data_IF_164803491453
#
_entry.id   IF_164803491453
#
_cell.length_a   1.000
_cell.length_b   1.000
_cell.length_c   1.000
_cell.angle_alpha   90.00
_cell.angle_beta   90.00
_cell.angle_gamma   90.00
#
_symmetry.space_group_name_H-M   'P 1'
#
loop_
_entity.id
_entity.type
_entity.pdbx_description
1 polymer ?
#
# COMPACT_ATOMS: atom_id res chain seq x y z
N UNK A 1 7.77 -46.13 -19.45
CA UNK A 1 6.90 -45.60 -20.44
C UNK A 1 6.73 -44.19 -20.66
N UNK A 2 7.23 -43.45 -21.66
CA UNK A 2 6.81 -42.72 -22.54
C UNK A 2 6.19 -42.22 -23.23
N UNK A 3 4.99 -41.86 -23.46
CA UNK A 3 4.34 -41.83 -24.03
C UNK A 3 4.53 -39.88 -24.93
N UNK A 4 5.03 -39.96 -26.16
CA UNK A 4 4.84 -38.83 -26.77
C UNK A 4 3.90 -38.29 -27.56
N UNK A 5 2.58 -37.40 -26.90
CA UNK A 5 1.68 -36.46 -27.77
C UNK A 5 2.09 -36.05 -28.92
N UNK A 6 1.47 -36.21 -30.00
CA UNK A 6 1.65 -35.46 -31.06
C UNK A 6 0.43 -34.45 -30.84
N UNK A 7 0.21 -33.01 -31.04
CA UNK A 7 -0.70 -32.30 -31.42
C UNK A 7 -0.98 -31.48 -32.77
N UNK A 8 -2.07 -32.46 -33.40
CA UNK A 8 -1.69 -31.20 -34.91
C UNK A 8 -2.80 -30.06 -34.75
N UNK A 9 -1.94 -29.05 -35.57
CA UNK A 9 -2.78 -27.64 -35.31
C UNK A 9 -3.73 -27.90 -36.89
N UNK A 10 -4.67 -27.51 -36.14
CA UNK A 10 -5.78 -27.04 -37.86
C UNK A 10 -5.47 -25.19 -37.42
N UNK A 11 -5.02 -24.88 -38.59
CA UNK A 11 -5.38 -23.25 -38.48
C UNK A 11 -6.21 -22.60 -39.28
N UNK A 12 -7.14 -22.44 -38.56
CA UNK A 12 -7.97 -21.56 -39.33
C UNK A 12 -8.05 -19.78 -39.36
N UNK A 13 -7.61 -19.55 -40.89
CA UNK A 13 -7.21 -18.43 -41.63
C UNK A 13 -8.89 -17.35 -41.38
N UNK A 14 -8.82 -16.54 -40.44
CA UNK A 14 -9.87 -15.78 -40.21
C UNK A 14 -9.25 -14.24 -41.39
N UNK A 15 -10.11 -14.17 -42.66
CA UNK A 15 -9.68 -12.69 -43.36
C UNK A 15 -10.23 -11.48 -42.75
N UNK A 16 -9.57 -10.51 -41.72
CA UNK A 16 -10.31 -9.17 -41.22
C UNK A 16 -9.76 -8.31 -42.65
N UNK A 17 -11.27 -7.58 -42.82
CA UNK A 17 -11.09 -6.77 -44.01
C UNK A 17 -11.22 -5.17 -43.11
N UNK A 18 -9.72 -4.35 -44.06
CA UNK A 18 -9.56 -3.29 -43.16
C UNK A 18 -10.28 -2.21 -43.80
N UNK A 19 -11.51 -1.92 -42.88
CA UNK A 19 -11.75 -0.48 -42.96
C UNK A 19 -11.42 1.07 -43.09
N UNK A 20 -11.26 2.07 -43.95
CA UNK A 20 -10.41 2.86 -44.06
C UNK A 20 -10.80 3.81 -42.80
N UNK A 21 -9.89 4.18 -42.26
CA UNK A 21 -9.79 5.39 -41.17
C UNK A 21 -10.14 6.59 -42.18
N UNK A 22 -10.98 7.23 -41.61
CA UNK A 22 -10.90 8.84 -41.84
C UNK A 22 -9.70 10.11 -41.45
N UNK A 23 -9.32 10.21 -42.31
CA UNK A 23 -7.98 11.59 -42.47
C UNK A 23 -8.33 12.64 -41.40
N UNK A 24 -7.60 12.87 -40.75
CA UNK A 24 -7.59 13.89 -39.62
C UNK A 24 -7.82 15.41 -39.79
N UNK A 25 -8.83 16.38 -40.18
CA UNK A 25 -8.66 17.63 -40.50
C UNK A 25 -7.25 18.34 -40.19
N UNK A 26 -6.74 19.13 -41.10
CA UNK A 26 -5.74 19.52 -40.69
C UNK A 26 -6.28 21.39 -40.35
N UNK A 27 -5.89 21.87 -39.36
CA UNK A 27 -6.21 22.67 -38.66
C UNK A 27 -5.09 24.07 -39.31
N UNK A 28 -5.44 25.45 -39.80
CA UNK A 28 -4.52 26.08 -40.27
C UNK A 28 -3.57 26.81 -38.98
N UNK A 29 -2.42 26.87 -39.37
CA UNK A 29 -1.12 27.14 -38.60
C UNK A 29 -1.51 28.81 -38.23
N UNK A 30 -1.49 29.45 -36.97
CA UNK A 30 -1.80 30.74 -37.07
C UNK A 30 -0.62 32.05 -37.52
N UNK A 31 -0.73 33.17 -37.81
CA UNK A 31 0.31 33.51 -38.17
C UNK A 31 1.01 34.41 -37.23
N UNK A 32 2.44 34.01 -37.57
CA UNK A 32 3.37 34.44 -36.88
C UNK A 32 3.70 35.75 -36.72
N UNK A 33 3.70 36.36 -35.63
CA UNK A 33 4.29 37.65 -35.58
C UNK A 33 5.36 38.21 -35.42
N UNK A 34 5.85 39.36 -35.47
CA UNK A 34 7.67 39.60 -35.64
C UNK A 34 7.24 39.96 -34.34
N UNK A 35 8.63 39.62 -33.73
CA UNK A 35 9.30 40.00 -32.48
C UNK A 35 10.16 40.93 -32.05
N UNK A 36 9.64 42.18 -31.63
CA UNK A 36 10.34 42.96 -31.51
C UNK A 36 11.66 42.99 -30.49
N UNK A 37 12.68 43.65 -30.60
CA UNK A 37 13.41 43.01 -29.90
C UNK A 37 13.55 44.56 -28.52
N UNK A 38 13.16 43.46 -27.19
CA UNK A 38 13.14 44.10 -25.92
C UNK A 38 14.68 44.71 -25.35
N UNK A 39 15.11 45.45 -25.56
CA UNK A 39 16.07 46.10 -24.66
C UNK A 39 16.35 46.12 -23.16
N UNK A 40 16.51 45.47 -22.15
CA UNK A 40 16.04 45.16 -20.70
C UNK A 40 17.80 45.97 -20.45
N UNK A 41 17.23 47.22 -19.31
CA UNK A 41 18.16 48.14 -18.87
C UNK A 41 18.94 47.28 -17.92
N UNK A 42 20.62 47.42 -17.78
CA UNK A 42 21.70 46.57 -17.58
C UNK A 42 21.52 47.35 -15.56
N UNK A 43 21.39 46.43 -14.69
CA UNK A 43 21.42 46.60 -13.32
C UNK A 43 22.87 46.94 -13.03
N UNK A 44 22.83 48.17 -12.42
CA UNK A 44 23.68 48.52 -11.89
C UNK A 44 24.70 47.96 -10.29
N UNK A 45 25.19 46.66 -10.84
CA UNK A 45 25.75 45.98 -9.37
C UNK A 45 26.30 46.79 -8.58
N UNK A 46 25.47 46.91 -7.19
CA UNK A 46 25.87 47.40 -5.71
C UNK A 46 26.57 46.23 -5.05
N UNK A 47 27.53 46.43 -4.69
CA UNK A 47 28.95 45.66 -4.16
C UNK A 47 27.41 45.53 -2.94
N UNK A 48 27.13 43.93 -2.51
CA UNK A 48 26.51 43.35 -1.19
C UNK A 48 27.44 43.86 -0.43
N UNK A 49 26.68 44.28 1.10
CA UNK A 49 27.04 43.94 2.21
C UNK A 49 27.55 42.57 2.04
N UNK A 50 29.23 42.35 2.68
CA UNK A 50 29.78 41.11 3.51
C UNK A 50 29.02 41.24 5.06
N UNK A 51 28.35 39.77 4.73
CA UNK A 51 27.31 39.47 6.33
C UNK A 51 28.80 38.88 7.11
N UNK A 52 28.66 39.10 8.46
CA UNK A 52 29.41 39.08 9.45
C UNK A 52 29.57 37.46 9.58
N UNK A 53 30.61 36.89 9.88
CA UNK A 53 31.15 35.57 10.22
C UNK A 53 29.75 34.40 10.73
N UNK A 54 28.78 33.86 10.16
CA UNK A 54 27.89 33.21 11.14
C UNK A 54 27.72 32.53 12.17
N UNK A 55 27.13 33.32 13.28
CA UNK A 55 27.15 32.66 14.60
C UNK A 55 25.96 31.32 14.11
N UNK A 56 26.66 30.00 14.37
CA UNK A 56 25.57 28.76 14.26
C UNK A 56 25.26 28.85 15.12
N UNK A 57 23.80 28.67 14.46
CA UNK A 57 22.54 28.54 15.63
C UNK A 57 22.36 26.86 16.53
N UNK A 58 22.36 27.16 17.49
CA UNK A 58 22.51 26.05 18.46
C UNK A 58 22.15 24.85 17.57
N UNK A 59 22.54 23.58 17.77
CA UNK A 59 21.66 22.58 17.36
C UNK A 59 19.25 22.57 17.86
N UNK A 60 18.97 22.92 16.85
CA UNK A 60 17.69 22.86 17.62
C UNK A 60 17.35 21.16 18.01
N UNK A 61 16.82 21.63 19.46
CA UNK A 61 16.58 20.48 20.23
C UNK A 61 15.35 19.35 19.15
N UNK A 62 15.84 18.28 18.99
CA UNK A 62 14.52 17.08 18.56
C UNK A 62 13.62 17.04 18.78
N UNK A 63 12.44 17.04 18.25
CA UNK A 63 11.50 17.00 18.82
C UNK A 63 11.06 15.32 19.13
N UNK A 64 10.62 14.78 20.30
CA UNK A 64 10.19 13.59 20.69
C UNK A 64 9.24 12.64 20.03
N UNK A 65 9.68 11.01 20.20
CA UNK A 65 9.10 10.62 18.86
C UNK A 65 8.01 10.21 19.95
N UNK A 66 6.36 10.08 19.19
CA UNK A 66 5.41 9.41 20.12
C UNK A 66 5.35 8.21 20.84
N UNK A 67 6.30 7.13 19.49
CA UNK A 67 6.31 5.91 20.39
C UNK A 67 8.01 5.22 19.71
N UNK A 68 8.89 4.67 20.78
CA UNK A 68 10.27 4.30 20.41
C UNK A 68 9.86 3.40 19.01
N UNK A 69 11.36 3.72 18.43
CA UNK A 69 11.33 3.25 17.48
C UNK A 69 12.17 1.76 17.49
N UNK A 70 11.81 1.30 16.71
CA UNK A 70 12.53 -0.73 15.95
C UNK A 70 14.03 -0.37 15.29
N UNK A 71 14.93 -0.23 15.94
CA UNK A 71 15.92 0.29 14.66
C UNK A 71 16.81 -1.04 14.77
N UNK A 72 17.15 -1.67 14.19
CA UNK A 72 18.27 -2.56 13.06
C UNK A 72 19.30 -1.81 13.15
N UNK A 73 20.70 -2.42 13.37
CA UNK A 73 22.10 -2.50 13.07
C UNK A 73 21.48 -2.91 11.63
N UNK A 74 23.10 -2.07 10.86
CA UNK A 74 23.05 -2.21 9.13
C UNK A 74 23.98 -2.15 9.00
N UNK A 75 25.21 -3.02 7.90
CA UNK A 75 26.02 -2.63 7.20
C UNK A 75 25.90 -2.48 5.45
N UNK A 76 25.91 -1.30 5.26
CA UNK A 76 25.98 -1.24 4.34
C UNK A 76 26.32 -1.16 3.17
N UNK A 77 27.78 -2.24 3.23
CA UNK A 77 28.86 -2.51 2.51
C UNK A 77 28.60 -3.97 2.21
N UNK A 78 27.82 -4.49 3.22
CA UNK A 78 27.56 -6.23 3.01
C UNK A 78 26.26 -6.19 2.35
N UNK A 79 25.10 -4.95 1.69
CA UNK A 79 24.33 -5.24 1.22
C UNK A 79 24.54 -5.99 -0.16
N UNK A 80 23.98 -6.99 -0.67
CA UNK A 80 23.84 -7.57 -1.92
C UNK A 80 22.55 -8.13 -2.33
N UNK A 81 22.48 -7.94 -3.37
CA UNK A 81 21.20 -8.88 -4.53
C UNK A 81 22.01 -10.23 -4.97
N UNK A 82 20.93 -11.19 -4.48
CA UNK A 82 21.24 -12.32 -5.24
C UNK A 82 20.27 -13.17 -5.44
N UNK A 83 20.02 -13.97 -6.77
CA UNK A 83 19.43 -14.77 -6.96
C UNK A 83 19.49 -15.93 -6.30
N UNK A 84 17.90 -17.02 -5.49
CA UNK A 84 17.51 -17.58 -5.03
C UNK A 84 16.59 -18.47 -5.59
N UNK A 85 16.20 -19.38 -5.65
CA UNK A 85 15.64 -20.41 -5.79
C UNK A 85 13.55 -19.67 -5.62
N UNK A 86 14.04 -19.11 -4.34
CA UNK A 86 12.33 -18.30 -4.73
C UNK A 86 12.46 -16.92 -5.25
N UNK A 87 13.30 -16.47 -5.87
CA UNK A 87 13.58 -15.10 -6.87
C UNK A 87 14.53 -14.68 -6.25
N UNK A 88 14.73 -13.13 -6.26
CA UNK A 88 16.18 -11.79 -6.08
C UNK A 88 15.46 -11.81 -4.65
N UNK A 89 16.25 -11.46 -3.90
CA UNK A 89 16.32 -10.87 -2.57
C UNK A 89 18.03 -10.50 -2.43
N UNK A 90 17.79 -9.10 -1.21
CA UNK A 90 18.45 -8.62 -0.46
C UNK A 90 18.87 -8.93 0.83
N UNK A 91 20.35 -8.68 0.67
CA UNK A 91 20.99 -9.32 1.57
C UNK A 91 21.61 -8.68 2.25
N UNK A 92 21.60 -8.44 3.64
CA UNK A 92 22.61 -7.79 4.45
C UNK A 92 23.27 -9.27 5.27
N UNK A 93 24.52 -9.36 4.66
CA UNK A 93 25.65 -10.17 5.07
C UNK A 93 24.70 -11.22 5.13
N UNK A 94 24.92 -12.15 6.17
CA UNK A 94 23.74 -13.77 6.12
C UNK A 94 22.76 -13.18 6.24
N UNK A 95 22.14 -11.95 6.67
CA UNK A 95 20.83 -12.12 7.00
C UNK A 95 20.37 -11.34 5.94
N UNK A 96 18.58 -12.22 5.68
CA UNK A 96 17.99 -11.64 4.59
C UNK A 96 17.29 -10.37 4.63
N UNK A 97 17.36 -9.11 4.08
CA UNK A 97 16.86 -8.26 4.11
C UNK A 97 15.59 -7.51 3.53
N UNK A 98 15.40 -8.32 2.47
CA UNK A 98 14.11 -8.16 1.65
C UNK A 98 14.02 -9.55 0.63
N UNK A 99 13.02 -10.20 0.64
CA UNK A 99 12.80 -10.89 -0.28
C UNK A 99 11.54 -9.93 -1.96
N UNK A 100 12.37 -10.52 -3.18
CA UNK A 100 11.34 -9.11 -4.09
C UNK A 100 10.49 -10.46 -5.11
N UNK A 101 10.67 -11.18 -5.00
CA UNK A 101 10.27 -12.50 -5.68
C UNK A 101 11.30 -12.49 -6.89
N UNK A 102 10.50 -12.38 -8.53
CA UNK A 102 11.21 -11.75 -9.96
C UNK A 102 11.51 -10.57 -9.78
N UNK A 103 11.63 -9.72 -9.17
CA UNK A 103 12.47 -8.07 -9.85
C UNK A 103 13.64 -7.88 -9.68
N UNK A 104 14.34 -8.20 -10.07
CA UNK A 104 15.81 -7.99 -10.34
C UNK A 104 16.35 -6.57 -9.91
N UNK A 105 15.32 -5.68 -10.74
CA UNK A 105 15.49 -4.43 -10.78
C UNK A 105 15.73 -3.74 -9.63
N UNK A 106 14.45 -4.22 -8.81
CA UNK A 106 14.28 -3.43 -7.50
C UNK A 106 15.53 -3.75 -6.54
N UNK A 107 16.06 -5.38 -6.88
CA UNK A 107 17.04 -5.38 -5.67
C UNK A 107 17.97 -4.83 -5.61
N UNK A 108 18.72 -4.89 -7.16
CA UNK A 108 19.55 -4.06 -7.74
C UNK A 108 19.63 -2.71 -7.17
N UNK A 109 18.37 -1.97 -7.58
CA UNK A 109 18.20 -0.25 -7.07
C UNK A 109 18.32 -0.24 -5.46
N UNK A 110 17.63 -1.06 -4.78
CA UNK A 110 17.53 -1.32 -3.28
C UNK A 110 19.32 -0.84 -2.57
N UNK A 111 19.83 -2.22 -2.85
CA UNK A 111 21.27 -2.17 -2.96
C UNK A 111 22.40 -0.76 -3.09
N UNK A 112 22.23 -0.34 -4.71
CA UNK A 112 22.75 0.76 -4.91
C UNK A 112 22.34 1.93 -3.81
N UNK A 113 20.88 2.04 -3.64
CA UNK A 113 20.55 3.41 -2.72
C UNK A 113 21.12 3.21 -1.41
N UNK A 114 21.17 2.10 -0.74
CA UNK A 114 21.49 1.48 0.58
C UNK A 114 22.91 1.79 1.09
N UNK A 115 23.96 1.22 -0.46
CA UNK A 115 25.46 1.78 -0.11
C UNK A 115 25.78 3.13 -0.93
N UNK A 116 24.89 4.30 -1.45
CA UNK A 116 25.23 5.17 -1.62
C UNK A 116 24.14 6.80 -0.20
N UNK A 117 23.74 6.06 0.63
CA UNK A 117 23.18 6.56 1.65
C UNK A 117 24.24 6.25 2.71
N UNK A 118 24.75 4.84 2.90
CA UNK A 118 25.18 4.30 4.01
C UNK A 118 25.06 4.53 5.12
N UNK A 119 23.91 4.02 5.64
CA UNK A 119 23.16 3.61 6.80
C UNK A 119 23.90 2.70 7.77
N UNK A 120 23.83 3.74 9.20
CA UNK A 120 24.18 3.01 9.98
C UNK A 120 23.19 1.62 11.09
N UNK A 121 22.04 2.65 10.87
CA UNK A 121 20.98 1.90 11.48
C UNK A 121 19.56 2.17 10.60
N UNK A 122 18.93 0.80 10.18
CA UNK A 122 17.49 1.08 9.57
C UNK A 122 16.12 1.16 10.50
N UNK A 123 15.30 1.99 10.09
CA UNK A 123 14.27 2.03 10.88
C UNK A 123 12.64 1.44 10.03
N UNK A 124 12.06 0.64 10.69
CA UNK A 124 10.57 0.35 10.14
C UNK A 124 9.79 1.15 11.08
N UNK A 125 8.99 1.81 9.94
CA UNK A 125 7.40 2.53 10.99
C UNK A 125 6.24 1.55 10.22
N UNK A 126 5.03 0.89 11.26
CA UNK A 126 4.15 0.32 10.67
C UNK A 126 3.74 -0.95 11.45
N UNK A 127 2.74 -0.93 11.96
CA UNK A 127 1.98 -2.42 12.51
C UNK A 127 1.58 -3.19 11.98
N UNK A 128 2.48 -4.69 12.24
CA UNK A 128 2.13 -5.85 11.30
C UNK A 128 2.29 -5.42 9.70
N UNK A 129 2.44 -4.51 9.13
CA UNK A 129 3.37 -3.59 7.50
C UNK A 129 4.21 -3.27 7.93
N UNK A 130 5.20 -2.86 7.53
CA UNK A 130 5.99 -2.00 6.47
C UNK A 130 4.81 -0.73 5.82
N UNK A 131 5.08 0.25 6.76
CA UNK A 131 4.63 1.33 6.05
C UNK A 131 5.23 2.37 5.41
N UNK A 132 6.27 2.46 5.99
CA UNK A 132 7.55 3.35 5.71
C UNK A 132 8.68 3.05 6.44
N UNK A 133 10.28 3.38 5.40
CA UNK A 133 11.31 2.84 5.96
C UNK A 133 12.44 3.91 6.31
N UNK A 134 13.12 4.23 7.12
CA UNK A 134 14.55 5.07 6.60
C UNK A 134 15.77 4.50 6.88
N UNK A 135 16.60 4.92 6.44
CA UNK A 135 18.05 4.80 7.06
C UNK A 135 18.49 5.77 7.93
N UNK A 136 18.80 5.66 8.97
CA UNK A 136 20.32 6.72 9.80
C UNK A 136 21.66 6.42 9.71
N UNK A 137 21.99 7.46 9.69
CA UNK A 137 23.88 7.59 9.93
C UNK A 137 23.86 8.32 11.50
N UNK A 138 24.81 7.46 11.98
CA UNK A 138 24.72 8.17 13.25
C UNK A 138 23.82 8.99 13.90
N UNK A 139 22.60 8.41 14.15
CA UNK A 139 21.20 8.81 14.44
C UNK A 139 21.12 10.15 13.90
N UNK A 140 21.07 10.40 12.56
CA UNK A 140 21.27 11.39 11.36
C UNK A 140 20.24 11.29 10.47
N UNK A 141 19.51 11.42 9.89
CA UNK A 141 19.09 11.04 8.20
C UNK A 141 20.17 11.23 7.25
N UNK A 142 19.99 9.66 6.59
CA UNK A 142 21.04 9.34 5.51
C UNK A 142 20.81 10.51 4.58
N UNK A 143 21.68 11.50 3.70
CA UNK A 143 21.92 12.08 2.49
C UNK A 143 22.48 11.16 1.51
N UNK A 144 21.06 11.56 0.74
CA UNK A 144 21.42 10.55 -0.66
C UNK A 144 22.17 11.69 -1.75
N UNK A 145 22.95 11.44 -2.33
CA UNK A 145 23.21 11.75 -3.38
C UNK A 145 22.88 11.44 -4.41
N UNK A 146 22.39 10.78 -4.76
CA UNK A 146 21.58 10.30 -6.37
C UNK A 146 20.46 9.50 -5.91
N UNK A 147 19.21 10.21 -6.10
CA UNK A 147 17.81 9.73 -6.27
C UNK A 147 17.25 8.49 -6.97
N UNK A 148 16.30 7.84 -6.17
CA UNK A 148 15.89 6.75 -7.06
C UNK A 148 15.01 7.11 -7.69
N UNK A 149 14.31 6.55 -8.69
CA UNK A 149 13.37 6.96 -10.08
C UNK A 149 12.08 7.68 -9.67
N UNK A 150 11.58 7.03 -8.70
CA UNK A 150 10.20 7.82 -8.14
C UNK A 150 10.71 8.57 -6.93
N UNK A 151 10.99 9.95 -7.09
CA UNK A 151 11.07 11.04 -5.99
C UNK A 151 9.56 11.63 -5.51
N UNK A 152 8.91 12.49 -4.59
CA UNK A 152 8.11 12.68 -4.26
C UNK A 152 8.58 13.67 -2.66
N UNK A 153 8.30 15.19 -2.96
CA UNK A 153 8.83 16.20 -2.11
C UNK A 153 8.01 16.05 -0.96
N UNK A 154 8.23 16.28 0.29
CA UNK A 154 7.42 16.67 0.98
C UNK A 154 8.05 18.01 1.96
N UNK A 155 6.67 18.98 2.14
CA UNK A 155 6.73 20.13 2.86
C UNK A 155 7.27 19.97 4.39
N UNK A 156 7.71 19.93 5.24
CA UNK A 156 8.15 19.83 6.18
C UNK A 156 7.67 20.51 6.99
N UNK A 157 6.98 22.20 6.37
CA UNK A 157 6.15 23.03 7.78
C UNK A 157 4.93 22.49 7.69
N UNK A 158 4.04 21.67 6.56
CA UNK A 158 2.36 21.73 6.23
C UNK A 158 2.52 19.90 6.64
N UNK A 159 3.36 19.26 6.22
CA UNK A 159 3.53 18.06 6.79
C UNK A 159 2.52 17.96 7.99
N UNK A 160 1.53 16.52 7.72
CA UNK A 160 0.53 16.23 9.03
C UNK A 160 0.18 15.13 9.01
N UNK A 161 -0.77 15.01 9.91
CA UNK A 161 -1.34 13.34 10.26
C UNK A 161 -2.83 14.11 9.89
N UNK A 162 -3.68 13.13 8.75
CA UNK A 162 -4.81 13.59 8.71
C UNK A 162 -6.02 12.24 8.56
N UNK A 163 -7.56 12.50 8.50
CA UNK A 163 -8.15 11.30 8.09
C UNK A 163 -8.96 11.43 7.15
N UNK A 164 -8.91 10.70 6.11
CA UNK A 164 -9.35 11.11 5.06
C UNK A 164 -10.31 9.46 4.13
N UNK A 165 -11.03 9.64 4.21
CA UNK A 165 -12.07 8.59 3.74
C UNK A 165 -12.07 7.51 4.83
N UNK A 166 -11.93 7.29 6.15
CA UNK A 166 -12.03 6.59 6.97
C UNK A 166 -10.11 5.99 7.21
N UNK A 167 -9.29 6.39 6.87
CA UNK A 167 -8.02 6.00 6.71
C UNK A 167 -7.10 6.94 7.11
N UNK A 168 -6.35 7.12 8.01
CA UNK A 168 -5.54 7.73 8.61
C UNK A 168 -4.30 8.13 6.92
N UNK A 169 -3.85 9.09 7.24
CA UNK A 169 -2.86 9.87 6.09
C UNK A 169 -1.95 10.56 6.62
N UNK A 170 -0.51 10.30 6.28
CA UNK A 170 0.50 11.50 6.43
C UNK A 170 0.10 12.33 4.83
N UNK A 171 0.29 13.43 5.29
CA UNK A 171 -0.23 14.12 4.11
C UNK A 171 0.81 16.04 4.27
N UNK A 172 0.75 16.83 3.20
CA UNK A 172 1.54 18.02 3.48
C UNK A 172 0.64 19.02 2.38
N UNK A 173 0.43 20.45 2.51
CA UNK A 173 -0.64 20.79 1.51
C UNK A 173 -0.51 20.35 0.15
N UNK A 174 0.68 19.36 -0.51
CA UNK A 174 0.70 19.30 -1.64
C UNK A 174 -0.07 18.16 -2.65
N UNK A 175 -0.14 16.94 -1.05
CA UNK A 175 -0.53 15.82 -1.17
C UNK A 175 -0.22 15.00 0.02
N UNK A 176 -1.18 13.75 -0.67
CA UNK A 176 -0.66 12.46 0.37
C UNK A 176 0.74 11.86 -0.06
N UNK A 177 1.12 11.67 1.15
CA UNK A 177 2.66 10.97 1.04
C UNK A 177 2.57 9.52 1.40
N UNK A 178 1.85 9.19 2.52
CA UNK A 178 2.06 8.20 3.26
C UNK A 178 0.31 7.71 3.61
N UNK A 179 0.13 6.14 3.05
CA UNK A 179 -1.88 5.79 3.49
C UNK A 179 -1.08 4.98 4.50
N UNK A 180 -1.72 5.05 6.08
CA UNK A 180 -1.19 3.99 6.87
C UNK A 180 -2.88 3.27 7.58
N UNK A 181 -3.63 3.44 6.87
CA UNK A 181 -4.88 2.66 7.01
C UNK A 181 -5.65 3.12 8.17
N UNK A 182 -5.96 2.11 8.83
CA UNK A 182 -6.90 2.24 10.65
C UNK A 182 -5.59 2.88 11.34
N UNK A 183 -4.90 2.30 11.74
CA UNK A 183 -3.27 2.71 12.48
C UNK A 183 -3.19 4.20 11.99
N UNK A 184 -3.76 4.80 13.23
CA UNK A 184 -3.30 6.25 13.80
C UNK A 184 -2.17 6.32 14.70
N UNK A 185 -1.70 5.74 15.37
CA UNK A 185 -0.71 5.67 15.77
C UNK A 185 0.52 5.87 14.74
N UNK A 186 0.82 4.80 13.74
CA UNK A 186 1.34 4.55 12.59
C UNK A 186 1.75 6.03 11.82
N UNK A 187 0.91 6.69 11.13
CA UNK A 187 0.56 7.62 10.84
C UNK A 187 1.31 8.73 11.62
N UNK A 188 1.13 9.12 13.05
CA UNK A 188 1.50 10.36 13.66
C UNK A 188 2.83 9.98 14.15
N UNK A 189 3.74 8.61 14.40
CA UNK A 189 4.93 7.78 14.41
C UNK A 189 6.16 8.57 13.01
N UNK A 190 5.15 8.47 11.42
CA UNK A 190 5.54 8.48 10.42
C UNK A 190 5.75 10.12 10.06
N UNK A 191 4.54 10.76 10.77
CA UNK A 191 4.77 12.19 11.09
C UNK A 191 5.77 12.77 11.55
N UNK A 192 5.81 12.65 12.88
CA UNK A 192 6.93 12.88 13.91
C UNK A 192 8.42 12.24 13.50
N UNK A 193 8.56 11.55 12.50
CA UNK A 193 10.24 11.21 12.38
C UNK A 193 10.56 11.54 10.97
N UNK A 194 9.38 12.30 10.18
CA UNK A 194 9.82 12.78 9.04
C UNK A 194 10.50 14.64 9.99
N UNK A 195 9.21 15.15 10.60
CA UNK A 195 10.05 16.61 10.95
C UNK A 195 11.05 15.99 12.18
N UNK A 196 11.35 15.16 13.01
CA UNK A 196 12.70 15.24 13.66
C UNK A 196 13.63 14.92 12.46
N UNK A 197 14.02 14.05 11.71
CA UNK A 197 14.89 13.96 10.75
C UNK A 197 15.03 14.97 9.55
N UNK A 198 13.95 15.63 9.47
CA UNK A 198 13.95 16.34 8.13
C UNK A 198 14.17 15.86 6.87
N UNK A 199 13.54 14.50 7.26
CA UNK A 199 13.26 13.63 5.66
C UNK A 199 12.04 14.57 4.55
N UNK A 200 12.77 15.34 4.08
CA UNK A 200 11.98 16.22 3.13
C UNK A 200 11.48 15.67 1.46
N UNK A 201 11.69 13.96 1.59
CA UNK A 201 11.27 13.10 0.46
C UNK A 201 11.26 11.76 0.69
N UNK A 202 10.32 11.43 -0.05
CA UNK A 202 9.68 10.01 0.18
C UNK A 202 10.28 9.30 -1.32
N UNK A 203 10.55 8.22 -1.26
CA UNK A 203 11.18 7.57 -2.58
C UNK A 203 10.27 6.34 -2.41
N UNK A 204 9.85 5.52 -3.68
CA UNK A 204 9.31 4.14 -3.99
C UNK A 204 10.48 3.40 -4.32
N UNK A 205 10.48 2.50 -4.35
CA UNK A 205 11.79 1.48 -5.13
C UNK A 205 10.42 -0.19 -5.81
N UNK A 206 10.69 -0.16 -6.80
CA UNK A 206 9.57 -1.44 -7.17
C UNK A 206 9.62 -1.58 -8.76
N UNK A 207 9.51 -2.41 -9.44
CA UNK A 207 8.43 -2.78 -10.71
C UNK A 207 7.19 -1.76 -11.21
N UNK A 208 6.29 -2.33 -9.87
CA UNK A 208 4.87 -1.72 -9.63
C UNK A 208 4.38 -0.73 -8.97
N UNK A 209 4.22 0.10 -9.39
CA UNK A 209 3.66 1.61 -8.59
C UNK A 209 2.79 1.23 -7.63
N UNK A 210 1.55 -0.31 -8.05
CA UNK A 210 0.67 0.11 -6.93
C UNK A 210 1.10 -0.70 -5.69
N UNK A 211 2.01 -1.47 -5.56
CA UNK A 211 2.52 -2.38 -4.54
C UNK A 211 4.24 -2.51 -4.75
N UNK A 212 4.75 -0.77 -4.02
CA UNK A 212 6.54 -0.36 -4.30
C UNK A 212 7.32 -1.93 -2.93
N UNK A 213 8.75 -2.41 -4.11
CA UNK A 213 9.33 -3.25 -2.90
C UNK A 213 9.54 -2.62 -1.53
N UNK A 214 9.73 -1.15 -1.74
CA UNK A 214 10.15 -0.32 -0.93
C UNK A 214 9.60 1.15 -0.76
N UNK A 215 9.30 1.20 0.46
CA UNK A 215 8.73 3.08 0.49
C UNK A 215 9.82 3.49 1.68
N UNK A 216 10.43 4.50 1.03
CA UNK A 216 11.27 5.12 2.42
C UNK A 216 11.52 6.59 2.14
N UNK A 217 12.10 6.90 3.77
CA UNK A 217 12.25 8.53 3.66
C UNK A 217 13.59 8.75 3.72
N UNK A 218 14.19 9.90 2.93
CA UNK A 218 15.42 10.43 3.08
C UNK A 218 15.79 11.78 3.24
N UNK A 219 16.73 12.62 3.63
CA UNK A 219 17.11 13.96 3.50
C UNK A 219 18.05 14.26 1.76
N UNK A 220 17.83 15.69 1.49
CA UNK A 220 18.48 16.02 0.56
C UNK A 220 19.08 17.55 1.32
N UNK A 221 20.28 18.17 1.16
CA UNK A 221 21.13 19.05 1.42
C UNK A 221 20.53 19.97 0.54
N UNK A 222 19.88 20.19 -0.38
CA UNK A 222 18.77 20.77 -1.41
C UNK A 222 17.84 21.37 -0.46
N UNK A 223 17.88 22.34 0.82
CA UNK A 223 17.32 22.71 1.63
C UNK A 223 15.72 23.65 0.65
N UNK A 224 16.38 23.82 -0.33
CA UNK A 224 15.15 23.73 -1.64
C UNK A 224 13.80 22.74 -1.48
N UNK A 225 13.14 23.15 -0.75
CA UNK A 225 11.92 23.56 -1.55
C UNK A 225 12.08 23.59 -3.00
N UNK A 226 12.47 22.60 -3.85
CA UNK A 226 12.54 23.25 -5.14
C UNK A 226 10.88 23.61 -5.89
N UNK A 227 10.67 24.22 -6.50
CA UNK A 227 9.31 25.23 -6.05
C UNK A 227 8.41 23.84 -6.40
N UNK A 228 7.48 24.02 -4.97
CA UNK A 228 6.42 22.62 -4.62
C UNK A 228 5.59 23.47 -5.72
N UNK A 229 5.39 23.16 -6.89
CA UNK A 229 4.42 23.05 -7.93
C UNK A 229 3.00 22.80 -7.38
N UNK A 230 2.46 24.23 -7.45
CA UNK A 230 1.23 24.24 -6.29
C UNK A 230 0.32 23.12 -7.13
N UNK A 231 0.68 21.91 -6.37
CA UNK A 231 -0.61 20.90 -7.10
C UNK A 231 -2.17 21.25 -7.38
N UNK A 232 -2.58 21.72 -8.11
CA UNK A 232 -3.90 21.52 -8.86
C UNK A 232 -4.50 21.02 -7.67
N UNK A 233 -5.72 21.51 -6.90
CA UNK A 233 -6.58 20.86 -6.07
C UNK A 233 -7.38 19.82 -6.98
N UNK A 234 -7.40 19.53 -8.03
CA UNK A 234 -7.96 18.47 -8.85
C UNK A 234 -7.03 17.36 -8.06
N UNK A 235 -5.71 17.53 -8.57
CA UNK A 235 -4.64 16.56 -8.43
C UNK A 235 -4.48 15.76 -6.94
N UNK A 236 -4.85 16.53 -5.78
CA UNK A 236 -5.02 16.45 -4.63
C UNK A 236 -6.53 15.39 -4.38
N UNK A 237 -7.84 15.84 -4.83
CA UNK A 237 -8.65 15.25 -5.00
C UNK A 237 -8.82 14.10 -5.64
N UNK A 238 -8.34 13.88 -7.04
CA UNK A 238 -7.68 12.41 -7.39
C UNK A 238 -6.55 11.53 -6.66
N UNK A 239 -5.92 11.98 -5.91
CA UNK A 239 -4.90 11.18 -5.01
C UNK A 239 -6.05 10.37 -3.98
N UNK A 240 -6.76 11.81 -3.54
CA UNK A 240 -7.75 10.97 -2.47
C UNK A 240 -8.84 9.79 -2.74
N UNK A 241 -9.04 10.13 -4.11
CA UNK A 241 -9.93 8.84 -5.17
C UNK A 241 -9.03 7.77 -5.25
N UNK A 242 -8.68 8.04 -5.54
CA UNK A 242 -7.02 6.49 -5.62
C UNK A 242 -6.69 5.96 -4.37
N UNK A 243 -6.64 6.35 -3.43
CA UNK A 243 -6.37 5.44 -2.42
C UNK A 243 -6.24 3.62 -2.82
N UNK A 244 -5.69 3.41 -2.38
CA UNK A 244 -5.67 1.71 -2.68
C UNK A 244 -6.34 1.12 -0.88
N UNK A 245 -6.28 1.94 0.03
CA UNK A 245 -6.68 1.39 1.31
C UNK A 245 -7.63 2.70 1.82
N UNK A 246 -8.98 2.38 2.15
CA UNK A 246 -10.05 3.09 2.58
C UNK A 246 -10.80 2.65 3.66
N UNK A 247 -11.40 3.21 4.33
CA UNK A 247 -12.68 3.23 5.42
C UNK A 247 -13.76 2.28 4.95
N UNK A 248 -14.18 1.62 5.36
CA UNK A 248 -15.57 0.49 4.89
C UNK A 248 -16.91 1.58 5.28
N UNK A 249 -17.39 2.03 4.45
CA UNK A 249 -18.90 3.13 4.75
C UNK A 249 -19.69 2.67 4.99
N UNK A 250 -19.75 2.61 6.22
CA UNK A 250 -21.36 1.85 7.13
C UNK A 250 -22.25 3.04 7.74
N UNK A 251 -23.89 3.25 7.30
CA UNK A 251 -24.75 4.04 7.60
C UNK A 251 -24.77 3.89 9.16
N UNK A 252 -24.96 5.21 9.49
CA UNK A 252 -24.88 5.30 11.24
C UNK A 252 -23.60 4.93 11.99
N UNK A 253 -22.69 4.40 11.31
CA UNK A 253 -21.49 4.55 12.47
C UNK A 253 -20.40 5.47 11.67
N UNK A 254 -20.17 5.83 10.09
CA UNK A 254 -19.27 6.64 9.42
C UNK A 254 -18.37 5.42 8.70
N UNK A 255 -17.09 5.31 9.04
CA UNK A 255 -16.19 4.46 8.34
C UNK A 255 -15.52 3.05 9.61
N UNK A 256 -15.78 1.71 9.46
CA UNK A 256 -16.01 0.91 9.91
C UNK A 256 -14.77 -0.17 9.24
N UNK A 257 -13.69 -0.26 10.12
CA UNK A 257 -12.81 -1.35 8.84
C UNK A 257 -12.17 -0.95 8.19
N UNK A 258 -11.29 -1.60 6.66
CA UNK A 258 -10.46 -1.31 6.43
C UNK A 258 -11.46 -2.29 5.06
N UNK A 259 -11.03 -1.11 3.56
CA UNK A 259 -11.23 -2.06 2.68
C UNK A 259 -10.28 -1.12 1.61
N UNK A 260 -9.62 -2.89 1.03
CA UNK A 260 -8.76 -2.52 0.03
C UNK A 260 -9.36 -3.03 -1.30
N UNK A 261 -9.07 -2.27 -2.65
CA UNK A 261 -9.26 -2.72 -3.85
C UNK A 261 -8.40 -4.04 -4.45
N UNK A 262 -8.64 -4.67 -4.72
CA UNK A 262 -7.76 -5.33 -5.44
C UNK A 262 -8.60 -6.07 -7.05
N UNK A 263 -7.37 -6.16 -7.05
CA UNK A 263 -8.03 -7.27 -9.13
C UNK A 263 -7.84 -8.63 -9.09
N UNK A 264 -8.80 -9.05 -9.15
CA UNK A 264 -9.21 -10.63 -9.16
C UNK A 264 -8.29 -11.18 -10.06
N UNK A 265 -7.77 -10.52 -11.11
CA UNK A 265 -6.66 -11.26 -12.43
C UNK A 265 -5.51 -11.35 -11.71
N UNK A 266 -5.14 -10.40 -10.90
CA UNK A 266 -3.53 -10.68 -10.10
C UNK A 266 -3.49 -10.84 -9.14
N UNK A 267 -4.60 -11.70 -8.43
CA UNK A 267 -4.40 -12.56 -6.84
C UNK A 267 -4.11 -14.11 -7.55
N UNK A 268 -2.96 -13.83 -6.81
CA UNK A 268 -1.97 -15.43 -6.55
C UNK A 268 -1.76 -15.62 -5.66
N UNK A 269 -1.06 -17.61 -5.57
CA UNK A 269 -1.13 -18.53 -4.08
C UNK A 269 0.70 -18.22 -4.34
N UNK A 270 1.11 -17.66 -3.52
CA UNK A 270 2.50 -17.98 -3.52
C UNK A 270 3.65 -18.37 -2.28
N UNK A 271 4.32 -18.32 -1.99
CA UNK A 271 5.21 -18.69 -0.44
C UNK A 271 5.70 -17.40 -0.28
N UNK A 272 5.57 -17.13 1.07
CA UNK A 272 6.27 -16.58 2.05
C UNK A 272 6.96 -16.95 2.81
N UNK A 273 8.20 -16.84 2.72
CA UNK A 273 8.77 -17.26 3.51
C UNK A 273 8.48 -19.64 3.77
N UNK A 274 8.31 -19.77 5.27
CA UNK A 274 7.66 -20.99 5.33
C UNK A 274 5.78 -20.84 4.87
N UNK A 275 5.48 -19.94 4.69
CA UNK A 275 3.69 -19.71 4.60
C UNK A 275 3.67 -20.04 3.25
N UNK A 276 1.84 -20.43 2.86
CA UNK A 276 1.66 -20.37 1.79
C UNK A 276 0.88 -18.68 1.88
N UNK A 277 0.72 -18.23 0.89
CA UNK A 277 -0.50 -17.29 1.01
C UNK A 277 -0.96 -16.67 -0.08
N UNK A 278 -2.04 -15.86 0.04
CA UNK A 278 -3.25 -15.44 -1.62
C UNK A 278 -3.00 -14.31 -1.14
N UNK A 279 -2.21 -13.65 -2.43
CA UNK A 279 -2.01 -12.21 -2.51
C UNK A 279 -2.90 -11.80 -3.39
N UNK A 280 -2.55 -10.33 -3.66
CA UNK A 280 -2.85 -9.35 -4.58
C UNK A 280 -1.75 -8.48 -4.75
N UNK A 281 -0.82 -8.78 -5.66
CA UNK A 281 0.65 -7.75 -5.12
C UNK A 281 1.45 -7.85 -4.26
N UNK A 282 1.19 -6.84 -3.20
CA UNK A 282 1.63 -6.85 -1.78
C UNK A 282 0.48 -6.84 -0.54
N UNK A 283 -0.73 -7.16 -1.17
CA UNK A 283 -1.53 -7.05 -0.10
C UNK A 283 -1.94 -8.80 0.09
N UNK A 284 -1.57 -9.37 1.36
CA UNK A 284 -1.49 -10.40 1.70
C UNK A 284 -3.57 -11.07 2.65
N UNK A 285 -4.56 -11.69 1.74
CA UNK A 285 -5.07 -11.50 1.50
C UNK A 285 -5.61 -12.34 2.82
N UNK A 286 -4.77 -13.97 2.44
CA UNK A 286 -5.07 -14.80 3.91
C UNK A 286 -3.95 -15.85 3.70
N UNK A 287 -3.28 -16.08 4.87
CA UNK A 287 -2.38 -17.25 5.27
C UNK A 287 -3.36 -18.75 5.54
N UNK A 288 -1.91 -19.38 4.76
CA UNK A 288 -2.49 -20.99 4.55
C UNK A 288 -1.38 -21.96 5.33
N UNK A 289 -0.19 -21.24 6.51
CA UNK A 289 0.59 -22.22 6.67
C UNK A 289 1.55 -23.32 5.50
N UNK A 290 1.81 -24.55 5.46
CA UNK A 290 1.92 -25.45 4.92
C UNK A 290 0.75 -26.13 3.80
N UNK A 291 -0.40 -25.37 3.94
CA UNK A 291 -1.68 -25.89 2.65
C UNK A 291 -1.01 -25.56 1.58
N UNK A 292 -0.47 -25.32 1.02
CA UNK A 292 -0.20 -24.78 -0.90
C UNK A 292 -1.83 -25.38 -1.53
N UNK A 293 -2.19 -26.86 -1.22
CA UNK A 293 -3.78 -27.02 -2.16
C UNK A 293 -4.38 -26.08 -1.64
N UNK A 294 -4.79 -25.72 -0.66
CA UNK A 294 -5.69 -24.78 -0.19
C UNK A 294 -5.76 -23.52 -0.29
N UNK A 295 -4.29 -22.96 -0.17
CA UNK A 295 -4.02 -21.65 -0.74
C UNK A 295 -4.00 -21.20 -2.35
N UNK A 296 -3.91 -22.28 -3.32
CA UNK A 296 -4.50 -22.54 -4.62
C UNK A 296 -5.88 -22.27 -4.91
N UNK A 297 -6.75 -22.87 -4.53
CA UNK A 297 -8.61 -23.23 -4.12
C UNK A 297 -8.61 -21.43 -3.68
N UNK A 298 -8.10 -20.99 -2.83
CA UNK A 298 -8.51 -19.61 -2.20
C UNK A 298 -8.47 -18.73 -3.40
N UNK A 299 -7.25 -18.86 -4.10
CA UNK A 299 -6.85 -18.03 -4.95
C UNK A 299 -8.12 -18.38 -6.47
N UNK A 300 -8.30 -19.26 -6.84
CA UNK A 300 -9.08 -19.46 -7.61
C UNK A 300 -10.65 -19.04 -7.64
N UNK A 301 -11.00 -19.07 -6.44
CA UNK A 301 -12.19 -18.59 -5.65
C UNK A 301 -12.41 -16.98 -5.75
N UNK A 302 -11.24 -16.41 -5.21
CA UNK A 302 -11.26 -15.26 -5.47
C UNK A 302 -11.47 -14.68 -6.74
N UNK A 303 -10.70 -15.33 -7.71
CA UNK A 303 -10.78 -14.79 -9.17
C UNK A 303 -11.65 -15.10 -9.68
N UNK A 304 -12.47 -16.00 -9.49
CA UNK A 304 -13.67 -17.32 -10.17
C UNK A 304 -14.89 -15.99 -9.51
N UNK A 305 -14.46 -15.96 -8.32
CA UNK A 305 -15.51 -14.79 -7.66
C UNK A 305 -15.60 -13.69 -8.49
N UNK A 306 -14.89 -13.24 -9.08
CA UNK A 306 -14.38 -11.85 -9.43
C UNK A 306 -14.40 -10.87 -8.47
N UNK A 307 -13.69 -11.30 -7.10
CA UNK A 307 -13.89 -10.17 -5.83
C UNK A 307 -13.05 -8.70 -6.13
N UNK A 308 -13.56 -7.49 -6.03
CA UNK A 308 -12.72 -6.55 -6.36
C UNK A 308 -12.42 -5.67 -5.72
N UNK A 309 -13.22 -5.88 -3.97
CA UNK A 309 -12.61 -5.08 -2.46
C UNK A 309 -12.31 -6.55 -1.50
N UNK A 310 -11.58 -6.47 -0.77
CA UNK A 310 -11.12 -7.21 0.32
C UNK A 310 -10.95 -6.25 1.54
N UNK A 311 -11.81 -6.67 2.57
CA UNK A 311 -12.20 -5.82 3.22
C UNK A 311 -11.54 -6.83 4.59
N UNK A 312 -11.73 -5.60 6.14
CA UNK A 312 -11.27 -6.18 7.62
C UNK A 312 -12.24 -5.71 8.24
N UNK A 313 -12.77 -6.05 8.96
CA UNK A 313 -13.75 -5.53 10.35
C UNK A 313 -13.66 -6.17 11.66
N UNK A 314 -13.76 -6.02 12.73
CA UNK A 314 -13.91 -6.77 13.84
C UNK A 314 -13.71 -8.45 13.57
N UNK A 315 -12.26 -8.02 13.25
CA UNK A 315 -10.96 -9.66 12.85
C UNK A 315 -11.59 -10.34 11.89
N UNK A 316 -12.50 -10.19 11.31
CA UNK A 316 -13.25 -10.43 9.89
C UNK A 316 -12.86 -10.43 8.80
N UNK A 317 -12.52 -11.15 7.61
CA UNK A 317 -12.15 -10.59 6.94
C UNK A 317 -13.65 -11.38 6.12
N UNK A 318 -13.69 -10.13 4.44
CA UNK A 318 -15.11 -10.37 3.82
C UNK A 318 -14.57 -9.80 1.80
N UNK A 319 -15.38 -10.38 1.32
CA UNK A 319 -15.31 -9.51 0.30
C UNK A 319 -16.22 -8.41 -0.91
N UNK A 320 -16.14 -7.91 -1.29
CA UNK A 320 -17.20 -7.36 -2.35
C UNK A 320 -16.75 -7.59 -3.98
N UNK A 321 -17.83 -7.42 -4.33
CA UNK A 321 -18.03 -7.31 -5.82
C UNK A 321 -18.53 -5.80 -6.44
N UNK A 322 -18.10 -5.05 -7.06
CA UNK A 322 -18.31 -3.66 -7.37
C UNK A 322 -18.66 -2.53 -5.80
N UNK A 323 -18.84 -3.39 -4.52
CA UNK A 323 -19.29 -2.78 -3.54
C UNK A 323 -20.70 -3.29 -3.28
N UNK A 324 -20.68 -4.30 -3.53
CA UNK A 324 -21.95 -5.51 -3.08
C UNK A 324 -21.67 -6.58 -2.09
N UNK A 325 -22.25 -7.23 -1.81
CA UNK A 325 -21.89 -8.08 -1.18
C UNK A 325 -21.82 -9.65 -2.31
N UNK A 326 -21.04 -10.36 -2.57
CA UNK A 326 -21.30 -11.97 -3.31
C UNK A 326 -22.76 -12.59 -3.33
N UNK A 327 -22.82 -12.94 -4.38
CA UNK A 327 -24.12 -13.74 -4.27
C UNK A 327 -23.97 -15.19 -5.26
N UNK A 328 -22.81 -15.29 -5.45
CA UNK A 328 -22.44 -16.70 -5.96
C UNK A 328 -21.06 -16.66 -5.22
N UNK A 329 -21.55 -18.03 -4.39
CA UNK A 329 -20.52 -18.86 -3.71
C UNK A 329 -19.51 -19.97 -4.42
N UNK A 330 -18.60 -20.45 -4.80
CA UNK A 330 -18.08 -21.59 -5.43
C UNK A 330 -18.75 -22.48 -4.70
N UNK A 331 -18.83 -23.95 -5.07
CA UNK A 331 -19.37 -25.38 -4.59
C UNK A 331 -18.57 -25.99 -3.56
N UNK A 332 -17.33 -25.30 -3.46
CA UNK A 332 -15.92 -26.05 -2.74
C UNK A 332 -16.10 -25.37 -1.55
N UNK A 333 -17.04 -24.18 -0.92
CA UNK A 333 -17.06 -23.15 0.10
C UNK A 333 -18.42 -24.31 1.13
N UNK A 334 -18.13 -24.58 2.13
CA UNK A 334 -18.90 -25.08 3.18
C UNK A 334 -19.59 -23.56 3.98
N UNK A 335 -20.61 -23.44 3.46
CA UNK A 335 -21.19 -22.32 3.76
C UNK A 335 -22.32 -22.26 4.86
N UNK A 336 -22.09 -21.88 5.99
CA UNK A 336 -23.35 -21.45 7.13
C UNK A 336 -24.01 -20.61 7.27
N UNK A 337 -25.32 -20.50 7.34
CA UNK A 337 -26.07 -19.66 7.06
C UNK A 337 -27.08 -19.03 8.46
N UNK A 338 -27.06 -17.96 8.59
CA UNK A 338 -27.56 -17.44 9.44
C UNK A 338 -28.80 -15.62 9.54
N UNK A 339 -29.65 -15.85 10.24
CA UNK A 339 -30.35 -14.42 10.31
C UNK A 339 -29.69 -13.28 10.54
N UNK A 340 -29.67 -12.26 9.47
CA UNK A 340 -28.82 -10.59 10.24
C UNK A 340 -30.44 -10.20 10.98
N UNK A 341 -31.11 -10.30 11.05
CA UNK A 341 -32.60 -9.94 11.79
C UNK A 341 -32.36 -10.21 13.52
N UNK A 342 -32.16 -11.72 13.44
CA UNK A 342 -32.07 -12.38 14.46
C UNK A 342 -30.36 -11.85 15.29
N UNK A 343 -29.11 -10.91 14.73
CA UNK A 343 -27.80 -11.01 15.57
C UNK A 343 -28.36 -9.80 16.48
N UNK A 344 -27.53 -10.19 17.69
CA UNK A 344 -27.30 -9.71 18.78
C UNK A 344 -26.10 -9.95 19.30
N UNK A 345 -25.40 -8.62 20.19
CA UNK A 345 -24.15 -8.54 20.67
C UNK A 345 -24.65 -8.64 22.52
N UNK A 346 -23.93 -9.81 22.68
CA UNK A 346 -23.62 -10.71 23.95
C UNK A 346 -22.47 -10.49 24.23
N UNK A 347 -22.14 -10.83 25.64
CA UNK A 347 -20.74 -10.69 26.56
C UNK A 347 -20.31 -12.56 26.26
N UNK A 348 -19.43 -12.80 25.97
CA UNK A 348 -18.84 -14.22 25.49
C UNK A 348 -17.32 -14.40 26.40
N UNK A 349 -17.32 -15.07 27.67
CA UNK A 349 -16.33 -15.07 28.71
C UNK A 349 -15.73 -13.27 29.01
N UNK A 350 -14.07 -12.74 28.34
CA UNK A 350 -13.53 -12.06 28.70
C UNK A 350 -13.80 -10.94 27.01
N UNK A 351 -14.57 -11.36 26.37
CA UNK A 351 -14.72 -10.70 25.23
C UNK A 351 -16.30 -10.89 24.73
N UNK A 352 -16.21 -9.93 23.41
CA UNK A 352 -17.75 -9.42 22.86
C UNK A 352 -17.82 -10.11 21.61
N UNK A 353 -19.20 -10.94 21.50
CA UNK A 353 -19.81 -11.66 20.71
C UNK A 353 -20.89 -11.57 20.06
N UNK A 354 -20.77 -11.23 18.30
CA UNK A 354 -22.24 -11.02 17.63
C UNK A 354 -22.99 -12.52 17.65
N UNK A 355 -23.73 -12.94 18.38
CA UNK A 355 -24.37 -14.03 18.27
C UNK A 355 -25.94 -14.11 17.59
N UNK A 356 -26.28 -15.46 16.90
CA UNK A 356 -27.48 -16.09 16.36
C UNK A 356 -28.05 -16.84 17.69
N UNK A 357 -29.28 -16.09 17.79
CA UNK A 357 -30.37 -17.91 19.24
C UNK A 357 -29.33 -18.35 20.19
N UNK A 358 -28.13 -17.55 20.79
CA UNK A 358 -27.13 -17.75 21.57
C UNK A 358 -25.66 -18.48 20.96
N UNK A 359 -26.18 -18.72 19.84
CA UNK A 359 -24.58 -19.37 19.05
C UNK A 359 -23.87 -18.08 18.47
N UNK A 360 -22.48 -18.18 19.05
CA UNK A 360 -21.14 -17.11 18.78
C UNK A 360 -21.15 -17.27 16.98
N UNK A 361 -21.02 -16.29 16.40
CA UNK A 361 -20.72 -16.13 14.50
C UNK A 361 -19.67 -15.32 14.75
N UNK A 362 -19.53 -14.14 15.63
CA UNK A 362 -17.98 -13.31 15.44
C UNK A 362 -17.53 -12.94 16.46
N UNK A 363 -16.88 -12.89 16.92
CA UNK A 363 -15.72 -12.54 17.73
C UNK A 363 -15.17 -10.40 17.83
N UNK A 364 -15.58 -10.06 18.64
CA UNK A 364 -15.09 -8.88 18.73
C UNK A 364 -14.20 -8.48 20.68
N UNK A 365 -13.50 -7.31 20.16
CA UNK A 365 -12.90 -7.09 21.15
C UNK A 365 -13.46 -6.05 22.18
N UNK A 366 -14.51 -5.03 21.74
CA UNK A 366 -15.57 -4.65 22.47
C UNK A 366 -16.59 -4.56 22.00
N UNK A 367 -17.57 -3.99 22.58
CA UNK A 367 -19.08 -4.01 22.48
C UNK A 367 -19.91 -3.09 21.42
N UNK A 368 -18.71 -1.99 21.19
CA UNK A 368 -18.83 -1.23 20.12
C UNK A 368 -18.43 -1.63 18.62
N UNK A 369 -17.53 -2.08 18.64
CA UNK A 369 -17.38 -3.02 17.03
C UNK A 369 -18.11 -3.99 17.22
N UNK A 370 -18.35 -5.02 17.95
CA UNK A 370 -20.00 -6.01 18.01
C UNK A 370 -21.32 -5.59 17.35
N UNK A 371 -20.99 -4.43 17.31
CA UNK A 371 -22.46 -3.50 17.14
C UNK A 371 -22.21 -3.13 15.62
N UNK A 372 -20.86 -2.61 15.47
CA UNK A 372 -20.45 -1.75 13.87
C UNK A 372 -20.42 -3.04 13.44
N UNK A 373 -19.90 -4.52 13.54
CA UNK A 373 -20.19 -5.80 12.99
C UNK A 373 -21.92 -6.08 12.58
N UNK A 374 -22.63 -5.86 12.92
CA UNK A 374 -23.83 -6.24 13.43
C UNK A 374 -24.52 -5.15 12.10
N UNK A 375 -24.21 -3.81 12.24
CA UNK A 375 -24.44 -2.59 11.04
C UNK A 375 -24.23 -2.83 9.67
N UNK A 376 -22.82 -3.43 9.96
CA UNK A 376 -21.94 -3.81 8.39
C UNK A 376 -22.43 -5.02 7.69
N UNK A 377 -23.10 -6.22 9.00
CA UNK A 377 -23.96 -7.39 8.15
C UNK A 377 -25.40 -7.14 7.65
N UNK A 378 -26.01 -6.27 8.45
CA UNK A 378 -27.31 -5.55 8.00
C UNK A 378 -27.07 -4.88 6.67
N UNK A 379 -26.47 -3.71 6.85
CA UNK A 379 -25.68 -2.99 5.45
C UNK A 379 -25.25 -3.55 3.59
N UNK A 380 -25.14 -4.71 4.85
CA UNK A 380 -24.43 -5.70 2.75
C UNK A 380 -25.13 -6.64 2.55
N UNK A 381 -26.11 -6.70 3.66
CA UNK A 381 -27.09 -8.03 3.85
C UNK A 381 -26.58 -9.67 3.54
N UNK A 382 -25.62 -9.47 4.47
CA UNK A 382 -24.53 -10.81 4.13
C UNK A 382 -25.53 -11.97 5.42
N UNK A 383 -25.97 -13.10 5.08
CA UNK A 383 -26.83 -14.29 5.67
C UNK A 383 -25.82 -15.57 5.77
N UNK A 384 -24.73 -15.40 4.80
CA UNK A 384 -24.14 -16.87 4.72
C UNK A 384 -22.48 -16.60 5.53
N UNK A 385 -22.29 -17.38 6.00
CA UNK A 385 -20.82 -17.28 6.37
C UNK A 385 -19.86 -18.70 6.00
N UNK A 386 -18.82 -18.23 4.50
CA UNK A 386 -18.48 -19.33 3.60
C UNK A 386 -16.75 -19.60 4.31
N UNK A 387 -16.85 -20.39 4.20
CA UNK A 387 -15.25 -21.39 4.69
C UNK A 387 -14.69 -21.89 3.38
N UNK A 388 -13.58 -21.84 2.97
CA UNK A 388 -12.53 -22.15 2.17
C UNK A 388 -11.41 -23.07 2.93
N UNK A 389 -11.29 -24.58 2.95
CA UNK A 389 -10.03 -24.86 3.45
C UNK A 389 -10.72 -25.72 4.49
N UNK A 390 -10.23 -26.91 5.04
CA UNK A 390 -10.81 -27.65 6.28
C UNK A 390 -10.38 -27.16 7.38
N UNK A 391 -9.24 -26.78 7.75
CA UNK A 391 -8.68 -26.49 9.37
C UNK A 391 -9.63 -24.46 9.31
N UNK A 392 -9.37 -24.03 10.25
CA UNK A 392 -9.82 -22.72 10.61
C UNK A 392 -8.58 -22.25 10.68
N UNK A 393 -7.05 -22.72 10.68
CA UNK A 393 -5.71 -22.12 10.67
C UNK A 393 -5.43 -22.23 9.30
N UNK A 394 -5.82 -23.07 8.40
CA UNK A 394 -5.33 -23.24 7.40
C UNK A 394 -6.79 -22.90 5.93
N UNK A 395 -7.07 -22.38 6.24
CA UNK A 395 -8.40 -21.75 5.49
C UNK A 395 -9.09 -20.21 5.14
N UNK A 396 -9.55 -19.53 4.83
CA UNK A 396 -10.60 -18.20 4.78
C UNK A 396 -11.25 -18.54 4.82
N UNK A 397 -12.04 -17.40 6.04
CA UNK A 397 -13.54 -17.24 6.23
C UNK A 397 -13.81 -15.72 5.27
N UNK A 398 -15.09 -16.05 4.74
CA UNK A 398 -15.99 -14.61 4.44
C UNK A 398 -17.51 -14.91 4.13
N UNK A 399 -18.07 -13.84 4.34
CA UNK A 399 -19.74 -13.56 4.36
C UNK A 399 -20.09 -13.09 2.66
N UNK A 400 -21.09 -13.86 2.47
CA UNK A 400 -21.76 -13.95 1.23
C UNK A 400 -23.32 -13.80 1.30
N UNK A 401 -23.93 -13.58 0.36
CA UNK A 401 -25.59 -13.24 0.18
C UNK A 401 -25.83 -14.18 -0.22
N UNK A 402 -27.11 -15.15 -0.19
CA UNK A 402 -27.74 -16.03 -0.30
C UNK A 402 -28.52 -15.35 -1.38
N UNK A 403 -28.97 -16.35 -2.67
CA UNK A 403 -29.84 -15.69 -3.66
C UNK A 403 -31.12 -15.98 -3.39
#
# INVERSE_FOLDING_TARGET
MRVRSLVAGLGVALGGSAAAQPEPARFPSPPVLPSRPVTLPVPQTAPLPVAPPGVVAPPTQLDALPYPENRTPIDPDQMLARRTVNGWQVAAGPRVFRELGDDEAAANEIVRVLRAQRPTEWVVVGTGRPLVEYGLHQGRAALLSAPPRTVTAIDLKTVRVDAVRGVWVVRDDAGIHLNCGLHRPDAEQAAAAIRRYGFNRIATIGSNPQAPAVTFLFATLDGGSGPVAQQHPLAAALQEQNLTRVGIPVPGVGYFGELVKIDPRRVDSRRDGSEWVVACGAEVLAKFGPAEFTARDAARIITEGRFTEFCRAGGQTFFLVNGRAPTRVPFSTVGRRFDPAGLRVSPYGSRWAVTENGRQLFDAADQAEAEGLIRLVKHFGFDTLCQVGAPPRAGISFMAKSR
#
